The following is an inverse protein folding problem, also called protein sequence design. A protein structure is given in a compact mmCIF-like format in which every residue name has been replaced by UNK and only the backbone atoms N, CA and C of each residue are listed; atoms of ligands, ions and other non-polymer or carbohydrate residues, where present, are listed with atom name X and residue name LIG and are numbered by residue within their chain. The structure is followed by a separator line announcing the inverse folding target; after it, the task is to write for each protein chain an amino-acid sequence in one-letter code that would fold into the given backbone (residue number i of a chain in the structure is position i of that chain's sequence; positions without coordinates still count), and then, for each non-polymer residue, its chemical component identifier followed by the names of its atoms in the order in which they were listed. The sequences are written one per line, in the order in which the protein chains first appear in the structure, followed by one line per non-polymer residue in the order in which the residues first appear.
data_IF_282543785335
#
_entry.id   IF_282543785335
#
_cell.length_a   1.000
_cell.length_b   1.000
_cell.length_c   1.000
_cell.angle_alpha   90.00
_cell.angle_beta   90.00
_cell.angle_gamma   90.00
#
_symmetry.space_group_name_H-M   'P 1'
#
loop_
_entity.id
_entity.type
_entity.pdbx_description
1 polymer ?
#
# COMPACT_ATOMS: atom_id res chain seq x y z
N UNK A 1 -32.30 -32.71 -48.65
CA UNK A 1 -31.77 -33.89 -50.05
C UNK A 1 -30.68 -34.79 -49.51
N UNK A 2 -31.42 -35.66 -49.35
CA UNK A 2 -30.76 -37.53 -49.57
C UNK A 2 -29.07 -37.61 -49.66
N UNK A 3 -28.58 -38.60 -49.16
CA UNK A 3 -29.38 -39.53 -48.18
C UNK A 3 -28.26 -40.87 -48.16
N UNK A 4 -28.00 -41.61 -47.17
CA UNK A 4 -28.15 -42.65 -47.06
C UNK A 4 -26.97 -44.00 -47.16
N UNK A 5 -26.85 -44.69 -46.18
CA UNK A 5 -26.36 -45.92 -45.53
C UNK A 5 -25.30 -46.99 -46.48
N UNK A 6 -24.73 -47.98 -46.27
CA UNK A 6 -25.41 -48.66 -45.21
C UNK A 6 -24.20 -49.98 -45.16
N UNK A 7 -24.11 -50.66 -44.40
CA UNK A 7 -23.98 -52.20 -43.93
C UNK A 7 -23.19 -52.90 -44.68
N UNK A 8 -22.02 -53.35 -43.58
CA UNK A 8 -21.89 -54.98 -43.24
C UNK A 8 -21.28 -55.98 -44.19
N UNK A 9 -20.18 -56.69 -43.66
CA UNK A 9 -19.74 -58.20 -43.34
C UNK A 9 -19.07 -58.11 -42.54
N UNK A 10 -19.80 -59.66 -42.25
CA UNK A 10 -19.28 -60.30 -40.77
C UNK A 10 -18.19 -61.15 -41.46
N UNK A 11 -17.36 -61.52 -40.96
CA UNK A 11 -16.59 -62.49 -40.96
C UNK A 11 -16.09 -63.11 -39.64
N UNK A 12 -16.47 -64.14 -39.60
CA UNK A 12 -15.92 -65.39 -38.28
C UNK A 12 -14.96 -66.36 -38.61
N UNK A 13 -13.49 -66.61 -37.57
CA UNK A 13 -12.69 -67.52 -37.72
C UNK A 13 -12.21 -67.56 -36.37
N UNK A 14 -12.62 -68.18 -35.82
CA UNK A 14 -11.77 -68.06 -34.28
C UNK A 14 -9.95 -68.29 -34.01
N UNK A 15 -9.48 -67.41 -33.11
CA UNK A 15 -8.60 -68.29 -32.83
C UNK A 15 -8.60 -68.09 -30.84
N UNK A 16 -7.76 -69.53 -30.53
CA UNK A 16 -7.87 -69.71 -28.96
C UNK A 16 -7.20 -68.70 -28.03
N UNK A 17 -7.98 -68.45 -26.58
CA UNK A 17 -7.49 -67.31 -26.32
C UNK A 17 -5.86 -67.84 -25.12
N UNK A 18 -5.23 -66.85 -25.62
CA UNK A 18 -3.68 -66.99 -24.91
C UNK A 18 -3.90 -66.83 -23.22
N UNK A 19 -3.86 -67.05 -22.17
CA UNK A 19 -3.99 -66.66 -20.73
C UNK A 19 -2.41 -65.95 -20.54
N UNK A 20 -2.81 -64.39 -20.52
CA UNK A 20 -1.52 -64.14 -19.88
C UNK A 20 -1.66 -63.56 -18.50
N UNK A 21 -1.14 -64.37 -17.56
CA UNK A 21 -1.25 -63.97 -15.85
C UNK A 21 -0.57 -62.68 -16.06
N UNK A 22 -1.71 -61.58 -15.94
CA UNK A 22 -0.75 -60.00 -15.36
C UNK A 22 -0.65 -60.29 -14.00
N UNK A 23 0.58 -60.48 -13.64
CA UNK A 23 0.67 -59.61 -12.23
C UNK A 23 0.26 -58.47 -12.15
N UNK A 24 0.00 -57.96 -11.24
CA UNK A 24 -0.75 -56.53 -10.52
C UNK A 24 1.04 -55.73 -10.39
N UNK A 25 1.42 -55.13 -10.98
CA UNK A 25 2.73 -54.44 -10.46
C UNK A 25 2.19 -53.26 -9.37
N UNK A 26 1.94 -53.54 -8.39
CA UNK A 26 1.39 -52.26 -7.36
C UNK A 26 2.35 -51.09 -7.53
N UNK A 27 2.53 -50.27 -8.25
CA UNK A 27 2.97 -48.89 -7.94
C UNK A 27 2.62 -48.19 -6.70
N UNK A 28 3.57 -48.72 -5.72
CA UNK A 28 3.18 -47.29 -4.84
C UNK A 28 3.43 -46.02 -4.78
N UNK A 29 2.31 -45.14 -5.47
CA UNK A 29 2.67 -43.55 -5.39
C UNK A 29 3.14 -43.36 -4.04
N UNK A 30 4.40 -43.41 -3.68
CA UNK A 30 4.66 -42.27 -2.64
C UNK A 30 4.52 -40.99 -2.90
N UNK A 31 3.13 -40.27 -2.61
CA UNK A 31 3.17 -38.95 -2.62
C UNK A 31 3.70 -37.83 -1.45
N UNK A 32 4.98 -38.18 -1.79
CA UNK A 32 5.90 -36.95 -0.67
C UNK A 32 5.17 -36.05 -1.19
N UNK A 33 4.40 -35.55 0.13
CA UNK A 33 4.07 -33.58 0.29
C UNK A 33 5.30 -33.07 0.12
N UNK A 34 5.51 -32.48 -1.18
CA UNK A 34 6.16 -31.99 -1.33
C UNK A 34 5.77 -30.27 -0.71
N UNK A 35 6.48 -30.19 0.65
CA UNK A 35 5.90 -28.47 1.44
C UNK A 35 6.61 -27.62 0.73
N UNK A 36 5.72 -26.63 -0.29
CA UNK A 36 6.27 -25.22 -0.73
C UNK A 36 7.42 -25.13 0.20
N UNK A 37 8.11 -24.75 -0.68
CA UNK A 37 9.30 -23.64 0.55
C UNK A 37 8.75 -22.50 0.73
N UNK A 38 9.13 -22.34 1.93
CA UNK A 38 8.38 -20.94 2.73
C UNK A 38 9.29 -19.88 2.22
N UNK A 39 8.35 -18.98 1.63
CA UNK A 39 8.60 -17.47 1.07
C UNK A 39 9.05 -16.74 2.34
N UNK A 40 10.50 -15.90 2.31
CA UNK A 40 11.15 -15.30 3.01
C UNK A 40 10.92 -13.96 2.16
N UNK A 41 11.65 -12.50 3.39
CA UNK A 41 11.89 -11.33 2.95
C UNK A 41 12.67 -11.53 2.72
N UNK A 42 13.73 -11.23 1.85
CA UNK A 42 15.43 -10.62 1.39
C UNK A 42 15.80 -9.14 1.78
N UNK A 43 16.75 -9.10 2.74
CA UNK A 43 17.40 -7.57 2.43
C UNK A 43 18.41 -7.64 1.75
N UNK A 44 18.27 -6.95 0.71
CA UNK A 44 19.63 -7.02 -0.01
C UNK A 44 20.87 -6.72 -0.03
N UNK A 45 21.11 -6.01 0.93
CA UNK A 45 22.07 -5.22 1.10
C UNK A 45 23.08 -6.18 2.41
N UNK A 46 22.34 -7.04 2.89
CA UNK A 46 22.64 -8.03 3.67
C UNK A 46 22.84 -9.52 3.89
N UNK A 47 22.18 -9.89 2.43
CA UNK A 47 21.73 -11.57 2.18
C UNK A 47 21.26 -11.87 3.25
N UNK A 48 20.52 -11.37 4.08
CA UNK A 48 19.45 -11.77 5.35
C UNK A 48 18.14 -12.27 5.16
N UNK A 49 17.61 -13.19 5.36
CA UNK A 49 16.14 -13.53 5.10
C UNK A 49 15.45 -13.26 5.72
N UNK A 50 14.22 -13.17 6.26
CA UNK A 50 13.15 -12.77 7.50
C UNK A 50 11.52 -13.57 6.88
N UNK A 51 11.39 -14.06 7.68
CA UNK A 51 10.24 -14.97 7.61
C UNK A 51 8.80 -13.96 7.95
N UNK A 52 7.52 -13.89 7.85
CA UNK A 52 6.63 -13.69 7.80
C UNK A 52 6.23 -12.79 9.36
N UNK A 53 6.02 -11.65 9.86
CA UNK A 53 5.95 -11.48 11.72
C UNK A 53 7.02 -10.90 12.17
N UNK A 54 8.25 -10.93 11.43
CA UNK A 54 9.80 -10.22 11.92
C UNK A 54 9.43 -8.76 11.63
N UNK A 55 10.04 -7.92 12.73
CA UNK A 55 10.29 -6.06 12.42
C UNK A 55 11.65 -6.36 12.70
N UNK A 56 12.13 -5.51 11.65
CA UNK A 56 13.56 -5.31 10.70
C UNK A 56 13.65 -3.62 11.49
N UNK A 57 14.66 -3.37 12.35
CA UNK A 57 15.07 -2.10 12.50
C UNK A 57 16.53 -1.83 11.71
N UNK A 58 16.05 -0.97 10.50
CA UNK A 58 17.56 -0.43 10.02
C UNK A 58 18.43 -0.15 10.61
N UNK A 59 18.12 0.57 11.21
CA UNK A 59 19.27 0.93 12.41
C UNK A 59 19.84 0.18 13.18
N UNK A 60 19.21 -1.02 13.67
CA UNK A 60 20.03 -1.73 14.25
C UNK A 60 20.69 -2.94 13.71
N UNK A 61 19.98 -2.58 12.18
CA UNK A 61 20.31 -4.34 10.95
C UNK A 61 19.68 -5.44 11.71
N UNK A 62 19.00 -5.81 12.42
CA UNK A 62 18.33 -6.93 13.06
C UNK A 62 16.77 -6.63 13.53
N UNK A 63 15.94 -8.17 13.84
CA UNK A 63 14.81 -7.69 14.50
C UNK A 63 14.98 -7.44 15.65
N UNK A 64 13.61 -6.84 15.81
CA UNK A 64 13.13 -5.91 17.23
C UNK A 64 11.98 -6.75 17.47
N UNK A 65 11.09 -6.70 19.09
CA UNK A 65 10.10 -6.75 19.10
C UNK A 65 9.08 -5.54 18.79
N UNK A 66 7.54 -5.83 19.14
CA UNK A 66 6.36 -4.79 18.98
C UNK A 66 6.90 -3.71 19.81
N UNK A 67 6.81 -4.48 20.99
CA UNK A 67 7.69 -3.74 22.22
C UNK A 67 8.59 -2.79 21.59
N UNK A 68 9.62 -3.15 21.45
CA UNK A 68 10.80 -1.95 21.20
C UNK A 68 10.13 -0.95 20.18
N UNK A 69 9.62 -1.59 19.26
CA UNK A 69 9.13 -0.79 18.26
C UNK A 69 8.26 0.44 19.05
N UNK A 70 7.24 0.21 19.66
CA UNK A 70 6.30 0.92 20.33
C UNK A 70 6.90 1.74 20.94
N UNK A 71 8.11 1.37 21.78
CA UNK A 71 8.96 2.46 22.79
C UNK A 71 9.44 3.50 22.05
N UNK A 72 9.92 3.07 20.85
CA UNK A 72 11.31 4.05 20.15
C UNK A 72 9.53 5.05 18.91
N UNK A 73 8.63 4.60 18.86
CA UNK A 73 7.53 5.14 18.34
C UNK A 73 7.04 6.23 18.94
N UNK A 74 6.66 6.14 20.56
CA UNK A 74 6.28 6.99 21.49
C UNK A 74 7.36 7.98 21.78
N UNK A 75 8.48 8.20 20.76
CA UNK A 75 9.12 9.51 20.88
C UNK A 75 8.91 10.31 19.79
N UNK A 76 7.92 9.82 18.88
CA UNK A 76 7.53 10.38 17.66
C UNK A 76 6.67 11.27 17.52
N UNK A 77 6.42 12.31 16.65
CA UNK A 77 5.31 13.09 16.83
C UNK A 77 4.39 12.44 15.38
N UNK A 78 5.07 11.86 14.70
CA UNK A 78 4.44 11.49 13.29
C UNK A 78 5.03 10.11 12.80
N UNK A 79 4.26 9.15 12.60
CA UNK A 79 4.17 7.71 12.70
C UNK A 79 3.37 7.51 11.04
N UNK A 80 4.77 6.90 10.06
CA UNK A 80 4.51 6.64 8.91
C UNK A 80 4.17 5.08 8.18
N UNK A 81 3.09 4.44 8.37
CA UNK A 81 2.61 3.37 7.95
C UNK A 81 2.52 2.87 6.28
N UNK A 82 3.35 2.43 5.55
CA UNK A 82 2.93 2.55 4.49
C UNK A 82 2.34 0.91 3.89
N UNK A 83 1.47 0.90 3.21
CA UNK A 83 0.99 -0.51 2.57
C UNK A 83 0.97 -0.63 1.19
N UNK A 84 0.58 -1.65 0.73
CA UNK A 84 -0.12 -2.42 -0.86
C UNK A 84 -1.58 -2.01 -0.38
N UNK A 85 -2.36 -0.67 -1.29
CA UNK A 85 -3.31 -0.71 -1.15
C UNK A 85 -4.67 -2.07 -0.68
N UNK A 86 -4.28 -3.24 -1.15
CA UNK A 86 -5.19 -4.50 -1.35
C UNK A 86 -4.85 -5.24 -0.64
N UNK A 87 -3.33 -5.40 0.40
CA UNK A 87 -3.12 -6.63 1.30
C UNK A 87 -3.93 -6.11 2.56
N UNK A 88 -4.58 -6.85 2.62
CA UNK A 88 -5.44 -7.18 4.17
C UNK A 88 -4.59 -7.15 5.69
N UNK A 89 -3.29 -7.70 5.39
CA UNK A 89 -2.09 -7.54 6.70
C UNK A 89 -1.83 -6.43 6.77
N UNK A 90 -1.63 -5.40 5.75
CA UNK A 90 -0.87 -4.53 6.21
C UNK A 90 -2.32 -3.63 6.81
N UNK A 91 -3.69 -3.43 6.31
CA UNK A 91 -4.71 -2.95 6.85
C UNK A 91 -4.61 -3.18 8.49
N UNK A 92 -4.53 -4.74 8.91
CA UNK A 92 -4.88 -4.89 10.21
C UNK A 92 -2.94 -4.59 10.75
N UNK A 93 -2.38 -4.70 10.55
CA UNK A 93 -0.97 -3.93 11.25
C UNK A 93 -1.05 -2.80 11.18
N UNK A 94 -1.45 -1.45 10.39
CA UNK A 94 -2.14 -0.17 10.48
C UNK A 94 -2.78 -0.23 11.79
N UNK A 95 -3.90 -0.84 11.71
CA UNK A 95 -5.09 -0.87 13.05
C UNK A 95 -4.22 -1.34 14.06
N UNK A 96 -3.35 -2.31 14.31
CA UNK A 96 -2.67 -3.22 15.77
C UNK A 96 -1.54 -1.72 15.82
N UNK A 97 -0.83 -1.00 15.46
CA UNK A 97 0.13 0.52 15.76
C UNK A 97 -1.10 1.42 16.21
N UNK A 98 -2.22 1.56 15.29
CA UNK A 98 -2.82 2.98 15.84
C UNK A 98 -3.51 2.51 17.22
N UNK A 99 -3.71 1.68 17.57
CA UNK A 99 -4.52 0.81 18.55
C UNK A 99 -3.53 1.24 20.04
N UNK A 100 -2.19 0.37 19.54
CA UNK A 100 -1.07 0.63 20.43
C UNK A 100 -0.72 1.86 21.08
N UNK A 101 -0.40 3.18 19.63
CA UNK A 101 -0.61 4.42 19.80
C UNK A 101 -1.05 5.12 21.23
N UNK A 102 -2.64 4.43 20.82
CA UNK A 102 -3.93 5.45 21.10
C UNK A 102 -3.69 4.73 22.78
N UNK A 103 -3.40 3.65 22.95
CA UNK A 103 -2.95 3.68 24.78
C UNK A 103 -2.62 4.17 25.30
N UNK A 104 -1.19 5.27 24.80
CA UNK A 104 -0.29 5.97 25.47
C UNK A 104 -0.60 7.36 24.90
N UNK A 105 -1.12 7.44 23.70
CA UNK A 105 -1.04 8.92 22.92
C UNK A 105 -2.85 9.75 22.87
N UNK A 106 -3.43 9.48 23.79
CA UNK A 106 -5.49 9.71 23.55
C UNK A 106 -5.50 10.64 22.44
N UNK A 107 -4.70 11.86 22.58
CA UNK A 107 -4.76 12.80 21.68
C UNK A 107 -4.40 12.50 19.86
N UNK A 108 -4.40 11.41 19.39
CA UNK A 108 -4.08 10.79 18.27
C UNK A 108 -4.97 11.21 17.25
N UNK A 109 -4.35 11.70 16.20
CA UNK A 109 -4.88 12.02 15.11
C UNK A 109 -4.28 10.87 13.97
N UNK A 110 -5.29 10.63 12.40
CA UNK A 110 -4.80 9.56 12.08
C UNK A 110 -4.34 10.39 10.59
N UNK A 111 -3.97 10.64 9.96
CA UNK A 111 -3.91 10.91 8.42
C UNK A 111 -4.18 10.08 7.26
N UNK A 112 -5.06 10.08 6.53
CA UNK A 112 -4.99 9.29 5.04
C UNK A 112 -4.91 10.03 4.31
N UNK A 113 -4.29 9.07 3.28
CA UNK A 113 -4.26 9.26 1.81
C UNK A 113 -5.09 9.38 0.73
N UNK A 114 -6.07 8.12 1.07
CA UNK A 114 -6.86 7.72 0.67
C UNK A 114 -8.77 8.84 0.73
N UNK A 115 -8.15 10.19 1.44
CA UNK A 115 -9.26 10.96 1.09
C UNK A 115 -8.48 12.65 1.10
N UNK A 116 -9.21 13.42 -0.02
CA UNK A 116 -8.95 14.58 -0.41
C UNK A 116 -9.45 15.38 0.67
N UNK A 117 -8.52 16.65 0.55
CA UNK A 117 -8.75 17.58 1.65
C UNK A 117 -10.61 17.99 1.85
N UNK A 118 -10.77 18.11 0.17
CA UNK A 118 -12.05 19.02 0.43
C UNK A 118 -13.73 18.14 0.95
N UNK A 119 -13.13 16.71 1.34
CA UNK A 119 -13.67 15.70 2.43
C UNK A 119 -13.36 16.05 3.52
N UNK A 120 -13.05 17.25 4.23
CA UNK A 120 -12.56 17.29 5.76
C UNK A 120 -13.91 17.36 6.47
N UNK A 121 -14.54 17.97 6.48
CA UNK A 121 -16.23 18.06 7.05
C UNK A 121 -16.68 16.83 6.81
N UNK A 122 -16.66 16.08 6.01
CA UNK A 122 -17.10 14.71 6.30
C UNK A 122 -16.89 13.58 7.14
N UNK A 123 -15.14 13.78 7.32
CA UNK A 123 -13.85 13.13 7.71
C UNK A 123 -14.45 13.18 9.29
N UNK A 124 -14.73 14.73 9.71
CA UNK A 124 -15.33 14.94 11.15
C UNK A 124 -16.52 14.70 11.51
N UNK A 125 -17.40 14.43 10.52
CA UNK A 125 -18.67 14.12 10.96
C UNK A 125 -18.46 12.57 11.24
N UNK A 126 -18.02 11.97 10.69
CA UNK A 126 -17.68 10.78 10.99
C UNK A 126 -16.70 10.22 12.30
N UNK A 127 -15.51 11.13 12.27
CA UNK A 127 -15.11 11.10 13.70
C UNK A 127 -15.60 11.51 15.32
N UNK A 128 -16.85 12.27 15.21
CA UNK A 128 -18.05 12.58 15.77
C UNK A 128 -19.00 11.63 15.80
N UNK A 129 -18.77 10.56 15.21
CA UNK A 129 -19.89 9.36 15.20
C UNK A 129 -21.37 9.88 14.58
N UNK A 130 -21.61 10.96 14.17
CA UNK A 130 -22.45 11.50 13.84
C UNK A 130 -23.20 10.81 11.92
N UNK A 131 -22.33 9.95 11.44
CA UNK A 131 -22.56 9.32 10.38
C UNK A 131 -22.54 7.84 10.44
N UNK A 132 -23.34 7.26 9.88
CA UNK A 132 -23.43 5.69 9.62
C UNK A 132 -22.58 5.14 8.34
N UNK A 133 -22.39 3.74 8.20
CA UNK A 133 -21.42 3.37 7.38
C UNK A 133 -22.03 3.99 5.86
N UNK A 134 -23.18 3.91 5.70
CA UNK A 134 -23.81 4.47 4.33
C UNK A 134 -23.86 5.91 4.17
N UNK A 135 -23.92 6.62 4.86
CA UNK A 135 -24.05 8.25 4.94
C UNK A 135 -22.62 8.12 4.39
N UNK A 136 -21.27 7.75 5.28
CA UNK A 136 -20.43 8.17 4.65
C UNK A 136 -19.72 8.09 3.51
N UNK A 137 -19.84 6.30 3.15
CA UNK A 137 -19.46 6.41 1.74
C UNK A 137 -20.39 7.00 0.61
N UNK A 138 -21.46 7.49 0.85
CA UNK A 138 -22.27 8.46 -0.20
C UNK A 138 -21.49 9.87 0.08
N UNK A 139 -21.61 10.22 1.03
CA UNK A 139 -20.95 11.90 1.23
C UNK A 139 -19.18 11.68 0.94
N UNK A 140 -18.64 11.20 0.90
CA UNK A 140 -17.22 11.21 0.90
C UNK A 140 -16.70 10.24 -0.93
N UNK A 141 -17.99 10.01 -1.17
CA UNK A 141 -17.83 9.32 -2.34
C UNK A 141 -16.61 8.32 -2.59
N UNK A 142 -16.39 7.47 -1.62
CA UNK A 142 -15.11 6.44 -1.62
C UNK A 142 -15.28 5.84 -2.76
N UNK A 143 -15.73 5.27 -3.73
CA UNK A 143 -15.63 4.81 -4.70
C UNK A 143 -15.32 5.39 -6.14
N UNK A 144 -15.92 6.68 -6.39
CA UNK A 144 -15.28 7.38 -7.23
C UNK A 144 -14.16 7.94 -6.98
N UNK A 145 -13.53 8.40 -5.45
CA UNK A 145 -12.29 8.74 -5.36
C UNK A 145 -11.43 8.17 -5.37
N UNK A 146 -11.32 6.84 -4.44
CA UNK A 146 -10.84 6.07 -4.52
C UNK A 146 -10.31 4.56 -4.37
N UNK A 147 -11.79 4.27 -5.35
CA UNK A 147 -11.70 2.87 -5.16
C UNK A 147 -11.44 1.57 -5.18
N UNK A 148 -10.84 1.45 -3.82
CA UNK A 148 -10.43 0.13 -3.41
C UNK A 148 -11.72 -0.02 -2.51
N UNK A 149 -12.03 -1.61 -2.35
CA UNK A 149 -12.72 -2.00 -1.64
C UNK A 149 -12.70 -1.64 0.09
N UNK A 150 -14.01 -0.62 0.49
CA UNK A 150 -14.17 -0.09 1.91
C UNK A 150 -13.93 -0.76 2.84
N UNK A 151 -14.11 -2.18 2.67
CA UNK A 151 -14.24 -3.37 3.50
C UNK A 151 -12.64 -3.24 3.96
N UNK A 152 -11.33 -3.13 3.28
CA UNK A 152 -10.63 -3.12 3.41
C UNK A 152 -9.75 -2.47 4.63
N UNK A 153 -10.38 -1.13 4.86
CA UNK A 153 -10.18 -0.24 6.12
C UNK A 153 -11.30 0.09 6.37
N UNK A 154 -12.10 -0.31 6.50
CA UNK A 154 -13.55 -0.36 7.67
C UNK A 154 -13.20 -0.59 9.05
N UNK A 155 -12.47 -1.58 9.53
CA UNK A 155 -12.02 -1.83 11.06
C UNK A 155 -11.14 -0.51 11.60
N UNK A 156 -10.16 -0.01 10.72
CA UNK A 156 -9.34 1.32 11.18
C UNK A 156 -10.58 2.57 10.80
N UNK A 157 -11.47 2.51 10.05
CA UNK A 157 -12.33 3.36 10.45
C UNK A 157 -13.36 3.75 11.49
N UNK A 158 -13.95 2.49 11.87
CA UNK A 158 -14.93 2.06 12.91
C UNK A 158 -13.98 2.48 13.84
N UNK A 159 -12.70 1.93 14.02
CA UNK A 159 -11.89 2.18 15.60
C UNK A 159 -11.84 3.81 15.95
N UNK A 160 -11.58 4.52 14.88
CA UNK A 160 -11.41 6.24 14.77
C UNK A 160 -12.91 6.63 15.07
N UNK A 161 -13.97 6.42 14.56
CA UNK A 161 -15.14 6.97 14.81
C UNK A 161 -15.62 6.20 16.40
N UNK A 162 -15.09 5.06 16.82
CA UNK A 162 -15.49 4.52 18.23
C UNK A 162 -14.77 5.32 19.22
N UNK A 163 -13.70 5.97 18.95
CA UNK A 163 -12.40 6.60 19.89
C UNK A 163 -12.56 8.03 19.71
N UNK A 164 -13.33 8.63 18.77
CA UNK A 164 -13.30 9.84 18.44
C UNK A 164 -11.90 10.36 18.25
N UNK A 165 -11.49 9.97 17.50
CA UNK A 165 -9.90 10.21 16.96
C UNK A 165 -10.13 11.26 15.17
N UNK A 166 -9.41 12.46 15.28
CA UNK A 166 -9.32 13.11 14.50
C UNK A 166 -8.93 11.99 13.34
N UNK A 167 -9.97 12.45 12.20
CA UNK A 167 -9.31 11.73 10.91
C UNK A 167 -8.91 12.94 10.16
N UNK A 168 -7.81 12.99 9.61
CA UNK A 168 -7.21 13.95 8.14
C UNK A 168 -7.54 13.39 7.05
N UNK A 169 -7.88 14.84 6.16
CA UNK A 169 -7.54 14.01 4.60
C UNK A 169 -6.45 14.56 4.07
N UNK A 170 -5.35 13.81 4.02
CA UNK A 170 -4.47 14.25 3.39
C UNK A 170 -4.31 14.62 1.39
N UNK A 171 -4.74 13.98 0.97
CA UNK A 171 -4.78 13.88 -0.70
C UNK A 171 -5.60 15.62 -0.75
N UNK A 172 -5.25 15.10 -2.40
CA UNK A 172 -5.89 16.94 -3.29
C UNK A 172 -6.87 15.74 -3.97
N UNK A 173 -7.39 16.23 -5.29
CA UNK A 173 -8.60 15.72 -5.76
C UNK A 173 -7.88 15.08 -6.58
N UNK A 174 -8.39 13.57 -7.08
CA UNK A 174 -7.88 12.28 -7.58
C UNK A 174 -7.00 12.61 -9.10
N UNK A 175 -8.46 13.88 -9.69
CA UNK A 175 -7.81 13.96 -11.05
C UNK A 175 -6.93 14.97 -11.44
N UNK A 176 -6.12 15.30 -10.22
CA UNK A 176 -5.41 16.56 -10.48
C UNK A 176 -4.00 15.83 -10.93
N UNK A 177 -3.21 14.97 -10.02
CA UNK A 177 -1.88 14.14 -10.40
C UNK A 177 -1.81 13.60 -12.24
N UNK A 178 -2.66 13.10 -12.07
CA UNK A 178 -3.05 12.46 -13.65
C UNK A 178 -2.44 13.81 -14.72
N UNK A 179 -3.71 14.55 -14.61
CA UNK A 179 -3.69 15.74 -15.26
C UNK A 179 -2.14 16.59 -15.36
N UNK A 180 -1.61 16.66 -14.09
CA UNK A 180 0.00 17.41 -13.84
C UNK A 180 0.62 16.28 -15.25
N UNK A 181 1.05 14.85 -14.83
CA UNK A 181 1.37 14.02 -15.87
C UNK A 181 1.48 13.93 -17.33
N UNK A 182 0.12 14.70 -17.69
CA UNK A 182 -0.21 14.28 -19.15
C UNK A 182 0.33 15.58 -19.79
N UNK A 183 0.69 16.99 -18.83
CA UNK A 183 0.90 18.30 -19.41
C UNK A 183 1.53 19.44 -18.91
N UNK A 184 1.97 18.49 -17.62
CA UNK A 184 2.63 19.71 -17.06
C UNK A 184 1.83 20.62 -15.72
N UNK A 185 2.11 21.23 -14.99
CA UNK A 185 1.49 22.21 -13.58
C UNK A 185 0.32 22.66 -14.77
N UNK A 186 1.10 23.43 -16.07
CA UNK A 186 0.02 24.39 -16.82
C UNK A 186 -1.26 24.13 -17.30
N UNK A 187 -1.51 22.92 -17.65
CA UNK A 187 -2.17 21.95 -17.96
C UNK A 187 -3.90 21.85 -17.02
N UNK A 188 -3.56 22.33 -15.65
CA UNK A 188 -4.52 22.78 -14.60
C UNK A 188 -5.66 23.93 -15.07
N UNK A 189 -6.69 23.84 -14.73
CA UNK A 189 -7.42 24.93 -14.65
C UNK A 189 -7.51 26.05 -13.73
N UNK A 190 -7.46 26.97 -13.21
CA UNK A 190 -7.58 28.07 -12.23
C UNK A 190 -8.30 27.63 -11.23
N UNK A 191 -9.22 26.84 -11.31
CA UNK A 191 -9.94 26.29 -10.01
C UNK A 191 -9.58 24.89 -9.66
N UNK A 192 -8.43 24.45 -10.52
CA UNK A 192 -8.07 23.06 -9.82
C UNK A 192 -6.52 23.52 -9.43
N UNK A 193 -5.75 24.46 -9.72
CA UNK A 193 -4.89 25.04 -9.10
C UNK A 193 -5.20 25.52 -8.07
N UNK A 194 -6.27 25.80 -7.27
CA UNK A 194 -6.24 25.71 -5.83
C UNK A 194 -6.38 25.21 -4.67
N UNK A 195 -6.11 23.99 -5.72
CA UNK A 195 -5.65 23.00 -4.77
C UNK A 195 -4.36 22.27 -4.66
N UNK A 196 -3.37 23.14 -4.95
CA UNK A 196 -2.26 23.33 -5.17
C UNK A 196 -1.60 23.38 -3.81
N UNK A 197 -0.59 22.63 -3.47
CA UNK A 197 0.18 23.24 -2.00
C UNK A 197 1.04 24.39 -2.10
N UNK A 198 1.21 25.15 -1.50
CA UNK A 198 1.98 26.77 -1.19
C UNK A 198 3.36 25.98 -1.82
N UNK A 199 3.97 25.34 -1.84
CA UNK A 199 5.31 25.11 -2.05
C UNK A 199 5.25 23.74 -2.45
N UNK A 200 6.22 23.87 -3.96
CA UNK A 200 6.29 22.69 -4.51
C UNK A 200 8.10 22.35 -4.72
N UNK A 201 8.43 21.41 -3.77
CA UNK A 201 9.93 21.03 -4.07
C UNK A 201 10.26 20.13 -4.98
N UNK A 202 10.88 20.63 -5.97
CA UNK A 202 11.44 19.72 -7.30
C UNK A 202 12.61 19.35 -7.27
N UNK A 203 13.20 20.07 -6.26
CA UNK A 203 14.83 20.29 -6.25
C UNK A 203 15.54 18.87 -5.95
N UNK A 204 14.76 17.75 -4.92
CA UNK A 204 15.20 16.96 -4.72
C UNK A 204 16.00 15.98 -4.80
N UNK A 205 16.96 15.72 -5.59
CA UNK A 205 18.18 15.27 -5.94
C UNK A 205 17.96 13.77 -6.06
N UNK A 206 17.57 13.35 -4.15
CA UNK A 206 17.76 11.80 -4.12
C UNK A 206 16.19 11.25 -4.92
N UNK A 207 15.25 12.06 -4.14
CA UNK A 207 13.81 11.57 -4.83
C UNK A 207 14.10 11.90 -6.08
N UNK A 208 14.30 12.30 -6.66
CA UNK A 208 14.34 12.76 -8.35
C UNK A 208 15.11 11.42 -8.96
N UNK A 209 16.37 10.73 -8.51
CA UNK A 209 17.21 9.99 -8.92
C UNK A 209 16.18 9.00 -8.70
N UNK A 210 15.43 8.87 -7.38
CA UNK A 210 14.91 7.47 -7.28
C UNK A 210 13.70 7.57 -8.63
N UNK A 211 13.08 8.63 -8.32
CA UNK A 211 11.57 7.97 -9.50
C UNK A 211 12.02 8.14 -11.05
N UNK A 212 13.12 8.62 -11.20
CA UNK A 212 13.59 8.31 -12.32
C UNK A 212 13.99 7.09 -12.72
N UNK A 213 14.52 6.54 -12.15
CA UNK A 213 14.49 4.49 -12.15
C UNK A 213 13.21 3.93 -12.25
N UNK A 214 11.94 5.16 -11.30
CA UNK A 214 10.77 4.04 -11.22
C UNK A 214 10.14 4.43 -12.76
N UNK A 215 9.95 5.43 -13.08
CA UNK A 215 9.80 6.12 -14.44
C UNK A 215 10.19 4.97 -15.57
N UNK A 216 11.40 5.01 -15.35
CA UNK A 216 12.22 4.13 -16.79
C UNK A 216 12.04 2.37 -16.97
N UNK A 217 11.30 2.15 -15.32
CA UNK A 217 11.21 0.75 -14.96
C UNK A 217 9.22 0.63 -15.81
N UNK A 218 8.99 1.52 -15.74
CA UNK A 218 7.15 1.48 -15.39
C UNK A 218 6.85 2.58 -16.86
N UNK A 219 7.63 3.21 -18.24
CA UNK A 219 6.99 3.94 -18.98
C UNK A 219 6.14 3.38 -20.26
N UNK A 220 6.38 1.95 -20.29
CA UNK A 220 5.80 1.00 -21.50
C UNK A 220 4.45 0.90 -20.74
N UNK A 221 3.97 1.23 -19.48
CA UNK A 221 2.70 0.92 -18.32
C UNK A 221 1.58 2.54 -18.97
N UNK A 222 2.34 3.35 -19.03
CA UNK A 222 1.79 4.79 -19.38
C UNK A 222 1.12 4.92 -20.64
N UNK A 223 -0.23 5.35 -20.70
CA UNK A 223 -0.67 5.73 -21.92
C UNK A 223 -1.05 7.16 -22.40
N UNK A 224 -0.17 7.00 -23.41
CA UNK A 224 0.12 8.28 -24.58
C UNK A 224 1.74 8.77 -23.95
N UNK A 225 2.40 9.42 -24.53
CA UNK A 225 3.61 10.05 -24.13
C UNK A 225 3.71 11.08 -22.79
N UNK A 226 4.51 10.51 -21.83
CA UNK A 226 4.60 11.05 -20.72
C UNK A 226 5.76 11.13 -20.69
N UNK A 227 6.35 12.29 -20.54
CA UNK A 227 7.58 12.93 -19.88
C UNK A 227 7.82 12.94 -18.41
N UNK A 228 9.29 12.61 -18.30
CA UNK A 228 9.96 12.23 -16.78
C UNK A 228 9.74 13.65 -16.03
N UNK A 229 9.68 14.97 -16.42
CA UNK A 229 9.37 15.88 -15.68
C UNK A 229 7.98 16.22 -15.60
N UNK A 230 7.04 15.89 -16.40
CA UNK A 230 5.60 16.02 -15.56
C UNK A 230 5.05 14.88 -14.80
N UNK A 231 5.91 13.62 -14.93
CA UNK A 231 5.78 12.62 -14.23
C UNK A 231 6.41 13.39 -12.70
N UNK A 232 7.91 13.43 -12.46
CA UNK A 232 7.93 14.14 -11.27
C UNK A 232 7.27 14.99 -10.86
N UNK A 233 6.66 16.01 -11.85
CA UNK A 233 6.31 17.42 -11.00
C UNK A 233 4.68 16.73 -10.73
N UNK A 234 4.28 15.94 -11.17
CA UNK A 234 2.93 15.18 -10.51
C UNK A 234 2.87 14.87 -8.97
N UNK A 235 4.36 13.87 -9.11
CA UNK A 235 4.51 13.13 -7.67
C UNK A 235 4.96 14.12 -6.96
N UNK A 236 5.96 15.24 -6.90
CA UNK A 236 6.20 15.98 -5.86
C UNK A 236 4.80 17.20 -5.51
N UNK A 237 4.01 17.58 -6.35
CA UNK A 237 2.65 17.73 -6.21
C UNK A 237 2.13 17.05 -5.08
N UNK A 238 2.15 15.76 -5.33
CA UNK A 238 0.96 15.09 -4.58
C UNK A 238 1.57 14.74 -3.30
N UNK A 239 3.05 14.47 -3.07
CA UNK A 239 3.29 14.59 -1.94
C UNK A 239 3.60 15.47 -1.16
N UNK A 240 3.99 16.86 -2.00
CA UNK A 240 4.28 18.26 -1.07
C UNK A 240 2.81 18.28 -0.47
N UNK A 241 1.66 18.19 -0.92
CA UNK A 241 -0.12 18.73 -0.92
C UNK A 241 -0.17 17.87 0.85
N UNK A 242 0.07 16.17 0.60
CA UNK A 242 0.22 15.52 1.52
C UNK A 242 0.66 15.92 3.04
N UNK A 243 2.12 16.24 2.87
CA UNK A 243 3.29 16.95 3.41
C UNK A 243 2.40 17.96 4.19
N UNK A 244 1.70 19.47 3.61
CA UNK A 244 0.84 20.45 3.36
C UNK A 244 0.28 19.83 4.45
N UNK A 245 -0.84 19.28 4.27
CA UNK A 245 -1.87 18.75 5.12
C UNK A 245 -1.29 18.09 6.69
N UNK A 246 -0.12 17.56 6.26
CA UNK A 246 0.27 16.80 7.76
C UNK A 246 0.81 17.94 8.64
N UNK A 247 1.35 18.93 8.05
CA UNK A 247 2.11 20.17 9.02
C UNK A 247 0.78 21.19 9.65
N UNK A 248 -0.85 21.33 8.77
CA UNK A 248 -1.48 22.06 9.27
C UNK A 248 -2.15 21.56 9.95
N UNK A 249 -2.23 20.00 10.38
CA UNK A 249 -3.21 19.61 11.24
C UNK A 249 -2.61 18.75 12.30
N UNK A 250 -1.19 18.87 12.53
CA UNK A 250 -0.23 18.20 13.41
C UNK A 250 -0.70 18.66 14.58
N UNK A 251 -0.38 20.16 14.85
CA UNK A 251 -1.50 20.44 16.33
C UNK A 251 -0.36 20.00 17.15
N UNK A 252 -0.55 19.85 18.34
CA UNK A 252 0.36 19.25 19.81
C UNK A 252 -0.12 18.07 19.67
N UNK A 253 -0.78 17.13 18.41
CA UNK A 253 -1.20 15.78 18.71
C UNK A 253 0.08 15.24 17.80
N UNK A 254 -0.13 13.73 18.17
CA UNK A 254 0.64 12.81 17.30
C UNK A 254 -0.30 12.26 16.25
N UNK A 255 0.09 12.10 15.44
CA UNK A 255 -0.09 11.64 13.84
C UNK A 255 -0.03 10.27 13.29
N UNK A 256 -0.52 9.70 13.18
CA UNK A 256 -0.06 8.53 12.42
C UNK A 256 -0.68 8.81 10.93
N UNK A 257 0.24 8.68 9.91
CA UNK A 257 0.05 8.72 8.59
C UNK A 257 0.03 7.45 7.91
N UNK A 258 -1.32 7.29 7.25
CA UNK A 258 -1.24 5.87 6.26
C UNK A 258 -1.44 6.29 4.88
N UNK A 259 -0.51 5.89 4.19
CA UNK A 259 -0.08 5.75 2.61
C UNK A 259 0.24 4.68 2.13
N UNK A 260 0.68 4.78 0.62
CA UNK A 260 1.28 3.82 -0.49
C UNK A 260 2.63 3.68 0.06
N UNK A 261 2.98 2.34 0.30
CA UNK A 261 4.52 2.55 0.20
C UNK A 261 5.59 3.16 -0.70
N UNK A 262 5.13 3.62 -1.65
CA UNK A 262 5.65 4.22 -3.02
C UNK A 262 5.92 5.91 -2.08
N UNK A 263 5.34 6.53 -1.27
CA UNK A 263 5.33 7.63 -0.86
C UNK A 263 5.97 7.85 0.80
N UNK A 264 6.40 6.86 1.29
CA UNK A 264 7.11 6.90 2.42
C UNK A 264 8.29 6.13 2.35
N UNK A 265 8.72 5.48 1.31
CA UNK A 265 9.71 4.79 1.37
C UNK A 265 11.34 5.26 1.09
N UNK A 266 12.01 4.61 1.57
CA UNK A 266 13.19 6.43 1.92
C UNK A 266 13.17 7.36 2.09
N UNK A 267 12.09 7.55 2.95
CA UNK A 267 12.01 8.88 3.12
C UNK A 267 11.64 10.01 2.45
N UNK A 268 11.47 9.65 1.07
CA UNK A 268 11.89 10.80 0.30
C UNK A 268 11.07 11.45 -0.32
N UNK A 269 9.93 11.08 -0.30
CA UNK A 269 8.39 11.18 -0.37
C UNK A 269 7.90 12.42 0.13
N UNK A 270 6.62 12.02 1.07
CA UNK A 270 5.76 12.50 2.15
C UNK A 270 6.98 13.02 3.35
N UNK A 271 7.58 11.73 4.21
CA UNK A 271 7.97 11.97 5.27
C UNK A 271 9.48 13.23 5.23
N UNK A 272 9.61 13.37 4.54
CA UNK A 272 10.82 14.50 4.04
C UNK A 272 10.28 15.58 3.68
N UNK A 273 9.50 15.83 3.05
CA UNK A 273 8.73 16.94 2.73
C UNK A 273 8.02 17.72 3.96
N UNK A 274 7.07 16.81 4.71
CA UNK A 274 6.68 17.04 6.40
C UNK A 274 7.74 17.54 7.31
N UNK A 275 9.09 16.93 7.26
CA UNK A 275 9.68 17.40 8.06
C UNK A 275 10.53 18.96 7.40
N UNK A 276 10.68 18.98 6.53
CA UNK A 276 10.96 20.50 6.14
C UNK A 276 9.78 21.52 6.40
N UNK A 277 8.27 20.72 6.51
CA UNK A 277 7.53 22.11 7.27
C UNK A 277 7.27 22.19 8.61
N UNK A 278 7.69 20.89 9.69
CA UNK A 278 7.21 20.47 11.14
C UNK A 278 8.53 20.72 11.94
N UNK A 279 9.42 20.24 11.05
CA UNK A 279 10.99 19.53 11.92
C UNK A 279 10.31 18.62 13.19
N UNK A 280 9.59 18.31 13.06
CA UNK A 280 9.48 17.32 14.27
C UNK A 280 9.27 15.86 13.85
N UNK A 281 9.86 15.35 14.60
CA UNK A 281 10.30 13.48 15.12
C UNK A 281 9.98 12.63 14.39
N UNK A 282 9.83 11.93 13.50
CA UNK A 282 9.10 10.87 12.84
C UNK A 282 9.74 9.43 12.77
N UNK A 283 8.73 8.13 12.68
CA UNK A 283 9.60 6.87 11.61
C UNK A 283 8.54 6.62 10.83
N UNK A 284 9.48 5.46 10.02
CA UNK A 284 8.50 5.30 9.05
C UNK A 284 8.47 3.84 9.02
N UNK A 285 7.44 3.01 9.03
CA UNK A 285 7.30 1.31 8.87
C UNK A 285 6.82 1.05 7.47
N UNK A 286 7.48 0.51 6.91
CA UNK A 286 7.26 -0.06 5.49
C UNK A 286 6.58 -1.49 5.69
N UNK A 287 5.92 -2.00 5.41
CA UNK A 287 5.02 -3.02 5.09
C UNK A 287 5.58 -3.79 3.86
N UNK A 288 6.05 -5.55 4.09
CA UNK A 288 6.97 -6.25 2.99
C UNK A 288 6.50 -7.18 3.15
N UNK A 289 5.70 -7.71 2.20
CA UNK A 289 5.20 -9.18 1.84
C UNK A 289 6.22 -10.08 1.70
N UNK A 290 6.37 -11.06 2.12
CA UNK A 290 7.06 -12.12 2.10
C UNK A 290 7.35 -12.77 0.58
N UNK A 291 8.61 -12.88 -0.12
CA UNK A 291 9.01 -13.16 -1.42
C UNK A 291 9.77 -11.41 -2.07
N UNK A 292 9.51 -10.46 -1.36
CA UNK A 292 10.39 -9.30 -1.96
C UNK A 292 11.91 -9.39 -1.49
N UNK A 293 12.50 -8.46 -2.33
CA UNK A 293 13.57 -7.68 -2.15
C UNK A 293 13.85 -6.50 -2.06
N UNK A 294 13.96 -6.23 -0.39
CA UNK A 294 13.99 -4.88 -0.04
C UNK A 294 15.61 -4.28 0.60
N UNK A 295 15.66 -3.24 0.20
CA UNK A 295 17.05 -2.37 0.95
C UNK A 295 16.81 -1.88 2.26
N UNK A 296 17.61 -2.50 3.24
CA UNK A 296 17.61 -2.36 4.59
C UNK A 296 17.24 -0.90 5.12
N UNK A 297 17.83 0.72 4.38
CA UNK A 297 17.40 1.51 4.47
C UNK A 297 16.21 1.85 3.70
N UNK A 298 15.26 1.34 3.33
CA UNK A 298 14.18 1.46 2.66
C UNK A 298 12.83 2.24 4.23
N UNK A 299 13.01 2.22 5.20
CA UNK A 299 12.26 2.84 6.28
C UNK A 299 12.81 2.72 7.32
N UNK A 300 12.56 3.21 8.19
CA UNK A 300 13.24 3.02 10.01
C UNK A 300 12.64 1.55 10.31
N UNK A 301 11.65 1.06 9.89
CA UNK A 301 11.28 -0.42 10.07
C UNK A 301 11.06 -1.41 8.88
N UNK A 302 11.12 -2.46 9.30
CA UNK A 302 10.59 -3.15 8.04
C UNK A 302 10.03 -4.40 8.22
N UNK A 303 8.85 -4.48 8.11
CA UNK A 303 7.66 -5.54 9.01
C UNK A 303 7.15 -6.24 7.51
N UNK A 304 7.94 -7.34 8.09
CA UNK A 304 7.46 -8.65 6.99
C UNK A 304 5.93 -9.18 7.35
N UNK A 305 5.33 -8.96 6.02
CA UNK A 305 4.06 -9.30 5.72
C UNK A 305 3.62 -10.78 5.11
N UNK A 306 2.40 -11.26 5.12
CA UNK A 306 2.04 -12.37 4.38
C UNK A 306 2.25 -11.88 2.68
#
# INVERSE_FOLDING_TARGET
MKHINAMQAIDWFGKRPRYYLFLPTLMLFLWGCAVAPIKKLTIQDTDQSFEEGVIISAKLGKPVSFEELLADLNNCRIVYIGEKHTNVAHHRIQLEVIQAIFKNQPNLAVGMEMFDHTYQDVLDMWSAGELDQRDFLKKSHWYANWRFDFSLYREILEFIQENHLRLVALNIPSHIPPKIREGGIDNLRPDEKKHLPQQIDTSRTAHRDYLQNVFDGHKHHFRGEVEFEDFYAAQSVWEDAMAEMISQHLKDDVMVVLAGNGHIQFKYGIPDRAFSRTAEAFRTIYLAPVGEVVELDIADYIWVTP
#
